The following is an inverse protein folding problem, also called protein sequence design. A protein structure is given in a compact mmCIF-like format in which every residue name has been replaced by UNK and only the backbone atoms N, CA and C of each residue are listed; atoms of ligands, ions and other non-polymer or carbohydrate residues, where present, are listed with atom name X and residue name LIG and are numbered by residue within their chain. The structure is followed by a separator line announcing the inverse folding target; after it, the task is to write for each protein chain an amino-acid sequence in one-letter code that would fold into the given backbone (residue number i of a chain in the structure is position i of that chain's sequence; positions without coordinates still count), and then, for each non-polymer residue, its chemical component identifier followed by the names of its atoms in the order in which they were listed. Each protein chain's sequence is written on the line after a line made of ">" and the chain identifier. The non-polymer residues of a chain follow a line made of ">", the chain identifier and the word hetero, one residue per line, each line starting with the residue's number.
data_IF_974325112823
#
_entry.id   IF_974325112823
#
_cell.length_a   1.000
_cell.length_b   1.000
_cell.length_c   1.000
_cell.angle_alpha   90.00
_cell.angle_beta   90.00
_cell.angle_gamma   90.00
#
_symmetry.space_group_name_H-M   'P 1'
#
loop_
_entity.id
_entity.type
_entity.pdbx_description
1 polymer ?
#
# COMPACT_ATOMS: atom_id res chain seq x y z
N UNK A 1 15.66 -24.27 -46.25
CA UNK A 1 16.40 -23.99 -45.17
C UNK A 1 16.23 -22.41 -45.44
N UNK A 2 16.22 -21.37 -44.49
CA UNK A 2 16.11 -20.07 -43.93
C UNK A 2 14.98 -19.73 -44.23
N UNK A 3 13.86 -19.95 -43.12
CA UNK A 3 12.72 -18.81 -43.06
C UNK A 3 12.09 -19.16 -41.90
N UNK A 4 13.95 -19.36 -40.73
CA UNK A 4 13.40 -18.98 -39.21
C UNK A 4 14.31 -17.28 -38.92
N UNK A 5 13.86 -16.03 -39.13
CA UNK A 5 14.07 -15.04 -38.83
C UNK A 5 13.04 -13.92 -39.06
N UNK A 6 12.40 -13.79 -37.85
CA UNK A 6 12.18 -12.80 -37.18
C UNK A 6 11.18 -12.49 -35.94
N UNK A 7 11.34 -13.30 -34.63
CA UNK A 7 10.81 -13.20 -33.85
C UNK A 7 11.23 -11.32 -33.64
N UNK A 8 10.00 -10.72 -33.75
CA UNK A 8 10.33 -9.32 -32.81
C UNK A 8 9.66 -9.63 -31.73
N UNK A 9 10.41 -9.71 -30.96
CA UNK A 9 10.71 -9.52 -29.76
C UNK A 9 10.45 -8.25 -29.45
N UNK A 10 9.49 -7.41 -29.08
CA UNK A 10 9.17 -5.96 -29.09
C UNK A 10 9.63 -5.66 -27.22
N UNK A 11 10.77 -6.23 -27.22
CA UNK A 11 11.47 -5.72 -25.95
C UNK A 11 11.22 -4.49 -25.47
N UNK A 12 9.96 -3.79 -25.70
CA UNK A 12 9.94 -2.42 -24.65
C UNK A 12 9.86 -2.77 -23.26
N UNK A 13 10.59 -1.85 -22.44
CA UNK A 13 10.80 -1.68 -20.98
C UNK A 13 11.31 -2.33 -20.02
N UNK A 14 12.71 -3.11 -20.53
CA UNK A 14 13.44 -3.27 -19.19
C UNK A 14 13.90 -2.22 -18.62
N UNK A 15 14.23 -1.14 -19.06
CA UNK A 15 14.39 0.66 -18.25
C UNK A 15 13.39 0.94 -17.15
N UNK A 16 12.44 0.59 -17.67
CA UNK A 16 11.34 0.83 -16.44
C UNK A 16 11.26 -0.08 -15.77
N UNK A 17 11.69 -1.22 -15.42
CA UNK A 17 11.65 -2.27 -14.41
C UNK A 17 13.10 -1.91 -13.42
N UNK A 18 14.07 -1.85 -13.84
CA UNK A 18 15.16 -1.10 -13.56
C UNK A 18 15.11 -0.58 -12.57
N UNK A 19 14.28 0.87 -13.16
CA UNK A 19 14.01 1.87 -12.37
C UNK A 19 13.36 1.99 -10.84
N UNK A 20 11.91 1.39 -11.62
CA UNK A 20 11.06 0.88 -10.07
C UNK A 20 11.68 0.39 -9.18
N UNK A 21 12.48 -0.89 -9.59
CA UNK A 21 13.34 -1.68 -8.67
C UNK A 21 14.25 -1.14 -7.67
N UNK A 22 15.02 -0.02 -8.43
CA UNK A 22 15.60 0.69 -7.99
C UNK A 22 15.30 2.33 -6.92
N UNK A 23 13.97 2.53 -7.59
CA UNK A 23 12.81 3.03 -5.96
C UNK A 23 12.58 2.33 -5.19
N UNK A 24 12.07 0.96 -5.57
CA UNK A 24 11.62 0.49 -4.10
C UNK A 24 12.31 -0.02 -3.26
N UNK A 25 13.97 0.03 -3.86
CA UNK A 25 14.69 -0.20 -2.90
C UNK A 25 15.43 1.11 -1.95
N UNK A 26 15.03 2.24 -2.56
CA UNK A 26 15.34 3.55 -1.86
C UNK A 26 14.13 3.90 -0.81
N UNK A 27 12.91 3.35 -1.22
CA UNK A 27 11.71 3.72 -0.29
C UNK A 27 12.08 2.51 1.01
N UNK A 28 12.45 1.04 0.85
CA UNK A 28 13.00 0.16 2.02
C UNK A 28 14.12 0.47 2.56
N UNK A 29 15.08 1.39 2.10
CA UNK A 29 16.21 1.85 2.83
C UNK A 29 15.28 3.25 3.82
N UNK A 30 14.37 3.93 3.48
CA UNK A 30 13.93 5.02 4.03
C UNK A 30 13.23 4.23 5.16
N UNK A 31 12.14 3.52 4.87
CA UNK A 31 11.25 2.56 5.79
C UNK A 31 12.77 2.20 6.55
N UNK A 32 14.16 1.28 6.78
CA UNK A 32 14.43 0.57 7.59
C UNK A 32 15.59 2.17 8.65
N UNK A 33 15.53 3.27 8.02
CA UNK A 33 16.02 4.50 8.83
C UNK A 33 15.14 5.27 9.76
N UNK A 34 14.04 5.13 9.72
CA UNK A 34 12.87 5.22 10.36
C UNK A 34 13.26 4.61 11.72
N UNK A 35 13.22 3.62 11.39
CA UNK A 35 13.62 2.35 12.71
C UNK A 35 14.85 2.30 13.34
N UNK A 36 16.07 2.63 12.14
CA UNK A 36 17.42 3.18 12.96
C UNK A 36 17.52 4.39 13.74
N UNK A 37 16.36 5.12 13.48
CA UNK A 37 16.29 6.91 14.01
C UNK A 37 15.85 6.87 15.19
N UNK A 38 15.12 5.75 15.01
CA UNK A 38 14.29 5.80 16.49
C UNK A 38 13.39 6.38 17.23
N UNK A 39 12.39 6.90 16.04
CA UNK A 39 11.50 7.75 16.23
C UNK A 39 10.33 7.23 17.23
N UNK A 40 9.97 7.97 18.44
CA UNK A 40 9.07 7.19 19.43
C UNK A 40 7.45 8.04 18.94
N UNK A 41 6.20 7.37 19.47
CA UNK A 41 5.12 7.50 19.45
C UNK A 41 4.44 7.36 18.08
N UNK A 42 3.46 8.41 17.89
CA UNK A 42 2.66 8.24 16.62
C UNK A 42 3.54 8.29 15.48
N UNK A 43 4.53 9.17 15.43
CA UNK A 43 5.72 9.74 14.13
C UNK A 43 5.86 8.43 13.69
N UNK A 44 7.03 7.76 14.59
CA UNK A 44 7.04 5.92 13.67
C UNK A 44 6.11 5.24 13.17
N UNK A 45 4.50 5.24 13.56
CA UNK A 45 3.86 4.56 12.90
C UNK A 45 3.18 5.27 11.88
N UNK A 46 3.00 6.51 11.46
CA UNK A 46 2.51 7.48 10.51
C UNK A 46 3.88 7.22 9.12
N UNK A 47 5.20 7.34 9.67
CA UNK A 47 6.05 7.11 8.70
C UNK A 47 6.49 5.45 8.27
N UNK A 48 6.19 4.34 9.13
CA UNK A 48 5.94 3.18 8.86
C UNK A 48 4.71 2.72 7.66
N UNK A 49 3.35 3.43 8.25
CA UNK A 49 2.48 3.05 7.36
C UNK A 49 2.73 3.91 6.01
N UNK A 50 3.58 5.24 5.80
CA UNK A 50 3.28 6.06 4.34
C UNK A 50 3.96 4.90 3.45
N UNK A 51 5.36 4.67 4.37
CA UNK A 51 6.07 3.74 3.10
C UNK A 51 6.08 2.14 2.90
N UNK A 52 5.22 1.78 3.89
CA UNK A 52 4.35 0.57 3.31
C UNK A 52 3.42 0.52 2.66
N UNK A 53 2.78 1.91 2.47
CA UNK A 53 2.05 1.64 1.16
C UNK A 53 2.26 2.36 0.17
N UNK A 54 3.15 3.56 0.45
CA UNK A 54 3.95 3.70 -1.13
C UNK A 54 4.79 2.65 -1.35
N UNK A 55 5.13 1.79 -0.92
CA UNK A 55 5.72 0.36 -1.56
C UNK A 55 5.10 -0.59 -2.14
N UNK A 56 3.53 -0.72 -1.67
CA UNK A 56 3.16 -1.33 -1.78
C UNK A 56 2.43 -1.24 -3.43
N UNK A 57 1.99 0.40 -3.58
CA UNK A 57 1.14 0.73 -4.17
C UNK A 57 1.93 0.90 -5.78
N UNK A 58 3.71 1.02 -5.36
CA UNK A 58 4.44 0.99 -6.37
C UNK A 58 4.18 -0.11 -7.11
N UNK A 59 4.31 -1.55 -6.36
CA UNK A 59 3.95 -2.72 -6.65
C UNK A 59 2.67 -3.33 -7.24
N UNK A 60 1.96 -2.71 -6.72
CA UNK A 60 0.60 -2.94 -7.67
C UNK A 60 0.26 -2.27 -8.99
N UNK A 61 0.81 -0.81 -9.25
CA UNK A 61 0.98 0.26 -10.31
C UNK A 61 1.82 -0.32 -11.73
N UNK A 62 3.19 -1.24 -11.37
CA UNK A 62 4.15 -1.47 -12.24
C UNK A 62 4.38 -2.89 -12.20
N UNK A 63 4.40 -3.87 -11.09
CA UNK A 63 4.91 -4.94 -10.78
C UNK A 63 3.56 -5.93 -11.21
N UNK A 64 2.46 -5.49 -11.01
CA UNK A 64 1.39 -6.20 -11.23
C UNK A 64 0.35 -5.25 -12.28
N UNK A 65 1.64 -4.49 -13.05
CA UNK A 65 0.66 -4.37 -14.40
C UNK A 65 -0.07 -3.62 -14.53
N UNK A 66 -0.86 -2.91 -13.34
CA UNK A 66 -2.11 -2.64 -13.32
C UNK A 66 -2.84 -1.18 -14.10
N UNK A 67 -1.79 -0.63 -14.35
CA UNK A 67 -1.92 0.61 -15.22
C UNK A 67 -2.02 0.19 -16.41
N UNK A 68 -1.65 -1.37 -16.83
CA UNK A 68 -1.92 -1.19 -18.88
C UNK A 68 -3.01 -2.34 -18.55
N UNK A 69 -3.49 -2.89 -17.53
CA UNK A 69 -4.32 -4.37 -17.71
C UNK A 69 -5.70 -3.34 -17.55
N UNK A 70 -7.40 -4.07 -17.95
CA UNK A 70 -8.51 -3.70 -18.19
C UNK A 70 -9.05 -3.15 -16.67
N UNK A 71 -9.45 -2.15 -16.96
CA UNK A 71 -10.44 -1.98 -15.57
C UNK A 71 -10.97 -2.55 -14.94
N UNK A 72 -11.08 -3.62 -15.67
CA UNK A 72 -12.15 -4.94 -14.48
C UNK A 72 -11.19 -5.47 -13.59
N UNK A 73 -10.54 -5.87 -14.11
CA UNK A 73 -9.09 -6.39 -13.23
C UNK A 73 -8.63 -5.25 -11.99
N UNK A 74 -8.23 -4.02 -12.35
CA UNK A 74 -8.29 -3.09 -11.46
C UNK A 74 -9.46 -2.83 -10.23
N UNK A 75 -10.56 -2.86 -10.77
CA UNK A 75 -11.83 -2.76 -9.61
C UNK A 75 -11.81 -4.08 -8.90
N UNK A 76 -11.17 -5.33 -9.19
CA UNK A 76 -11.23 -7.16 -8.55
C UNK A 76 -10.58 -6.55 -7.43
N UNK A 77 -9.43 -6.30 -7.47
CA UNK A 77 -7.68 -5.97 -6.60
C UNK A 77 -8.36 -5.06 -5.90
N UNK A 78 -8.53 -3.76 -6.46
CA UNK A 78 -8.65 -2.64 -5.20
C UNK A 78 -10.38 -2.61 -4.35
N UNK A 79 -11.42 -3.54 -4.82
CA UNK A 79 -12.73 -3.40 -4.12
C UNK A 79 -12.50 -4.48 -2.55
N UNK A 80 -11.85 -5.29 -2.01
CA UNK A 80 -11.34 -6.13 -1.15
C UNK A 80 -10.59 -5.15 -0.32
N UNK A 81 -9.63 -4.26 -0.85
CA UNK A 81 -8.64 -3.40 -0.16
C UNK A 81 -9.57 -2.44 0.41
N UNK A 82 -10.42 -2.00 -0.27
CA UNK A 82 -11.34 -1.10 -0.14
C UNK A 82 -12.82 -0.97 1.06
N UNK A 83 -13.07 -2.55 0.83
CA UNK A 83 -13.99 -2.96 1.81
C UNK A 83 -13.47 -3.26 3.42
N UNK A 84 -11.75 -3.71 3.13
CA UNK A 84 -11.04 -3.83 4.51
C UNK A 84 -10.89 -2.58 5.23
N UNK A 85 -10.71 -1.21 4.23
CA UNK A 85 -10.46 0.00 5.44
C UNK A 85 -12.07 0.71 5.55
N UNK A 86 -13.03 0.44 4.98
CA UNK A 86 -14.28 0.79 5.60
C UNK A 86 -14.99 -0.27 6.70
N UNK A 87 -13.98 -1.69 6.67
CA UNK A 87 -14.55 -2.52 7.85
C UNK A 87 -13.76 -1.49 9.03
N UNK A 88 -12.32 -1.48 9.24
CA UNK A 88 -11.43 -0.92 9.81
C UNK A 88 -12.12 0.40 10.87
N UNK A 89 -12.88 1.14 9.53
CA UNK A 89 -13.12 2.74 10.27
C UNK A 89 -14.58 2.65 10.67
N UNK A 90 -15.36 1.18 10.49
CA UNK A 90 -16.63 1.48 11.39
C UNK A 90 -16.31 0.80 12.58
N UNK A 91 -15.25 -0.15 13.05
CA UNK A 91 -14.68 -0.59 14.24
C UNK A 91 -14.12 0.48 14.76
N UNK A 92 -13.00 1.73 14.26
CA UNK A 92 -12.61 2.51 15.38
C UNK A 92 -13.71 3.24 15.65
N UNK A 93 -14.83 4.09 14.71
CA UNK A 93 -16.09 4.16 15.26
C UNK A 93 -16.53 3.58 16.52
N UNK A 94 -17.02 2.46 16.08
CA UNK A 94 -17.52 2.03 17.03
C UNK A 94 -16.77 1.87 18.39
N UNK A 95 -14.99 1.66 18.46
CA UNK A 95 -14.90 1.85 20.09
C UNK A 95 -14.93 2.97 20.54
N UNK A 96 -14.69 4.53 19.73
CA UNK A 96 -15.47 5.60 20.31
C UNK A 96 -16.52 5.70 20.98
N UNK A 97 -17.58 5.25 20.59
CA UNK A 97 -19.03 5.19 20.54
C UNK A 97 -18.89 4.56 22.49
N UNK A 98 -18.27 3.60 21.98
CA UNK A 98 -17.90 2.56 23.26
C UNK A 98 -17.40 2.88 24.65
N UNK A 99 -16.24 4.12 24.17
CA UNK A 99 -15.28 4.67 25.09
C UNK A 99 -16.35 5.88 25.51
N UNK A 100 -16.81 6.31 25.00
CA UNK A 100 -17.53 7.91 25.27
C UNK A 100 -19.26 7.46 26.30
N UNK A 101 -19.60 5.88 26.01
CA UNK A 101 -20.49 5.67 26.43
C UNK A 101 -20.40 5.22 27.80
N UNK A 102 -19.33 4.24 28.16
CA UNK A 102 -18.77 4.32 29.56
C UNK A 102 -18.02 5.46 30.34
N UNK A 103 -17.44 6.36 29.50
CA UNK A 103 -17.09 7.38 30.41
C UNK A 103 -18.60 8.34 30.85
N UNK A 104 -19.56 8.17 29.71
CA UNK A 104 -21.09 9.11 30.54
C UNK A 104 -21.31 7.94 31.70
N UNK A 105 -21.53 7.11 31.93
CA UNK A 105 -21.96 5.80 32.93
C UNK A 105 -20.95 6.25 34.01
N UNK A 106 -19.68 6.42 33.87
CA UNK A 106 -18.88 6.46 35.30
C UNK A 106 -19.26 7.81 35.64
N UNK A 107 -19.39 8.68 34.68
CA UNK A 107 -19.55 10.30 35.50
C UNK A 107 -20.98 10.11 36.12
N UNK A 108 -22.38 9.92 35.09
CA UNK A 108 -23.57 9.87 35.36
C UNK A 108 -24.12 9.06 36.47
N UNK A 109 -23.66 7.99 36.48
CA UNK A 109 -24.09 6.63 37.31
C UNK A 109 -23.35 6.53 38.50
N UNK A 110 -22.50 7.92 39.18
CA UNK A 110 -22.51 8.56 40.42
C UNK A 110 -22.69 9.52 41.18
#
# INVERSE_FOLDING_TARGET
>A
MAQEKQQEIKTHKLGVYMWIWGLLFVFSFFSYMVDYLNFEGLLRWTLIVFFMFSKAALIMAIFMHLFWERWAIVNVLLWPMSFILVFIGIMAAESEYTFFTRLFYFIVGT
#
